data_IF_615663731140
#
_entry.id   IF_615663731140
#
_cell.length_a   1.000
_cell.length_b   1.000
_cell.length_c   1.000
_cell.angle_alpha   90.00
_cell.angle_beta   90.00
_cell.angle_gamma   90.00
#
_symmetry.space_group_name_H-M   'P 1'
#
loop_
_entity.id
_entity.type
_entity.pdbx_description
1 polymer ?
#
# COMPACT_ATOMS: atom_id res chain seq x y z
N UNK A 1 26.55 -0.19 13.74
CA UNK A 1 26.74 -1.41 13.74
C UNK A 1 25.63 -1.60 13.24
N UNK A 2 25.04 -1.52 11.95
CA UNK A 2 23.74 -1.90 11.40
C UNK A 2 23.97 -2.67 9.99
N UNK A 3 23.78 -3.70 10.26
CA UNK A 3 23.79 -4.93 9.23
C UNK A 3 23.03 -4.41 8.07
N UNK A 4 23.57 -4.38 6.75
CA UNK A 4 22.23 -3.78 4.94
C UNK A 4 21.85 -5.01 5.16
N UNK A 5 20.74 -4.70 5.03
CA UNK A 5 19.60 -5.08 4.88
C UNK A 5 19.52 -5.69 3.03
N UNK A 6 20.51 -6.18 2.55
CA UNK A 6 20.92 -6.01 0.88
C UNK A 6 19.65 -7.16 0.27
N UNK A 7 18.37 -7.22 0.59
CA UNK A 7 17.19 -6.99 -0.39
C UNK A 7 16.37 -6.43 -0.25
N UNK A 8 16.23 -5.29 -1.43
CA UNK A 8 15.23 -4.55 -1.94
C UNK A 8 13.59 -4.86 -1.58
N UNK A 9 13.63 -5.60 -0.59
CA UNK A 9 12.42 -5.43 -0.31
C UNK A 9 11.64 -4.13 0.07
N UNK A 10 12.76 -3.55 0.87
CA UNK A 10 12.60 -2.12 1.37
C UNK A 10 12.35 -0.82 0.03
N UNK A 11 12.86 -1.08 -1.00
CA UNK A 11 13.03 0.13 -1.80
C UNK A 11 11.61 -0.53 -2.47
N UNK A 12 11.40 -1.75 -3.39
CA UNK A 12 10.31 -1.82 -4.34
C UNK A 12 8.96 -0.99 -4.14
N UNK A 13 8.28 -0.89 -2.57
CA UNK A 13 7.06 -0.32 -2.58
C UNK A 13 7.14 1.12 -2.97
N UNK A 14 8.62 1.50 -2.17
CA UNK A 14 8.72 2.97 -2.89
C UNK A 14 8.86 3.59 -4.18
N UNK A 15 9.73 2.47 -4.74
CA UNK A 15 9.81 2.52 -6.47
C UNK A 15 8.85 2.88 -7.04
N UNK A 16 7.80 1.96 -6.51
CA UNK A 16 6.16 1.11 -7.07
C UNK A 16 5.51 2.95 -7.19
N UNK A 17 5.55 3.63 -6.36
CA UNK A 17 4.81 4.52 -6.14
C UNK A 17 5.40 6.22 -6.11
N UNK A 18 6.69 5.66 -6.34
CA UNK A 18 7.65 7.21 -6.80
C UNK A 18 7.45 8.03 -8.12
N UNK A 19 7.50 7.04 -8.97
CA UNK A 19 7.02 7.65 -10.56
C UNK A 19 5.38 8.24 -10.45
N UNK A 20 4.59 7.93 -10.04
CA UNK A 20 3.40 8.71 -9.93
C UNK A 20 3.24 10.06 -8.26
N UNK A 21 3.88 9.59 -7.62
CA UNK A 21 3.91 11.14 -6.66
C UNK A 21 4.91 12.27 -7.01
N UNK A 22 5.69 11.48 -8.48
CA UNK A 22 6.61 12.71 -8.85
C UNK A 22 5.22 13.78 -9.93
N UNK A 23 4.69 12.87 -10.57
CA UNK A 23 3.96 13.16 -12.00
C UNK A 23 2.41 14.12 -10.78
N UNK A 24 2.02 13.87 -9.86
CA UNK A 24 1.10 14.80 -9.32
C UNK A 24 1.35 15.63 -8.03
N UNK A 25 3.21 15.61 -8.26
CA UNK A 25 4.29 16.97 -7.65
C UNK A 25 4.25 16.40 -5.92
N UNK A 26 3.61 15.54 -5.45
CA UNK A 26 3.20 14.50 -4.07
C UNK A 26 4.84 14.34 -3.73
N UNK A 27 4.91 13.89 -2.56
CA UNK A 27 5.96 13.27 -1.64
C UNK A 27 5.35 12.15 -0.92
N UNK A 28 6.35 10.61 -1.40
CA UNK A 28 5.66 9.41 -0.76
C UNK A 28 6.36 9.60 0.71
N UNK A 29 5.33 9.23 1.55
CA UNK A 29 5.42 9.33 3.20
C UNK A 29 5.91 7.95 3.26
N UNK A 30 6.76 8.04 3.93
CA UNK A 30 7.89 6.74 4.18
C UNK A 30 8.22 6.63 6.38
N UNK A 31 6.92 7.39 6.75
CA UNK A 31 6.95 7.20 8.22
C UNK A 31 6.83 6.23 9.01
N UNK A 32 6.45 5.72 8.70
CA UNK A 32 5.79 3.97 9.08
C UNK A 32 7.08 3.39 8.93
N UNK A 33 7.54 2.06 9.57
CA UNK A 33 8.27 0.76 9.48
C UNK A 33 7.38 -0.08 8.66
N UNK A 34 8.14 -0.88 8.27
CA UNK A 34 7.66 -1.73 7.23
C UNK A 34 6.64 -3.33 7.58
N UNK A 35 6.51 -3.12 9.25
CA UNK A 35 5.50 -3.81 10.11
C UNK A 35 4.89 -3.34 11.20
N UNK A 36 4.47 -1.81 10.78
CA UNK A 36 3.47 -0.65 11.84
C UNK A 36 2.40 -0.65 11.11
N UNK A 37 1.39 -1.78 11.01
CA UNK A 37 0.45 -1.66 10.71
C UNK A 37 -0.35 -0.55 11.27
N UNK A 38 -0.18 -0.36 12.78
CA UNK A 38 -1.24 0.77 13.45
C UNK A 38 -0.60 2.10 13.44
N UNK A 39 0.49 2.54 12.74
CA UNK A 39 1.03 3.59 12.20
C UNK A 39 0.25 3.88 10.75
N UNK A 40 0.22 2.83 9.89
CA UNK A 40 -0.84 3.53 8.87
C UNK A 40 -2.12 3.81 9.09
N UNK A 41 -2.25 2.75 10.16
CA UNK A 41 -4.08 2.99 10.83
C UNK A 41 -3.95 4.95 11.64
N UNK A 42 -2.88 5.11 11.95
CA UNK A 42 -2.90 6.62 12.30
C UNK A 42 -3.01 8.04 11.19
N UNK A 43 -1.65 7.04 10.17
CA UNK A 43 -1.98 7.87 8.77
C UNK A 43 -3.10 7.91 8.56
N UNK A 44 -3.52 7.02 8.19
CA UNK A 44 -4.86 7.44 7.29
C UNK A 44 -6.00 7.86 8.16
N UNK A 45 -6.31 8.06 9.31
CA UNK A 45 -7.14 8.36 10.25
C UNK A 45 -7.08 10.32 10.14
N UNK A 46 -5.74 10.58 10.05
CA UNK A 46 -5.18 11.66 10.50
C UNK A 46 -4.74 12.44 9.49
N UNK A 47 -5.52 11.60 8.41
CA UNK A 47 -5.27 12.56 7.07
C UNK A 47 -6.81 13.22 6.96
N UNK A 48 -6.30 14.44 6.68
CA UNK A 48 -7.59 15.48 6.34
C UNK A 48 -7.67 16.26 5.20
N UNK A 49 -6.44 15.98 4.62
CA UNK A 49 -6.81 16.73 2.65
C UNK A 49 -7.65 15.82 1.97
N UNK A 50 -7.85 17.11 0.90
CA UNK A 50 -8.84 16.24 -0.55
C UNK A 50 -8.37 14.73 -0.72
N UNK A 51 -9.10 14.22 -1.64
CA UNK A 51 -8.61 13.05 -2.34
C UNK A 51 -8.46 11.30 -1.63
N UNK A 52 -7.55 10.37 -2.67
CA UNK A 52 -7.74 9.46 -2.09
C UNK A 52 -6.14 9.30 -1.42
N UNK A 53 -5.87 8.17 -0.44
CA UNK A 53 -4.65 7.79 0.07
C UNK A 53 -4.60 6.65 -0.54
N UNK A 54 -3.53 6.20 -1.21
CA UNK A 54 -2.30 4.87 -2.07
C UNK A 54 -1.54 4.95 -1.09
N UNK A 55 -1.68 3.46 -0.68
CA UNK A 55 -0.57 2.66 0.39
C UNK A 55 -0.27 1.76 -0.62
N UNK A 56 0.86 1.32 -0.64
CA UNK A 56 2.12 0.35 -1.43
C UNK A 56 2.69 -0.20 -0.69
N UNK A 57 2.61 -1.41 -0.07
CA UNK A 57 3.13 -2.05 0.69
C UNK A 57 3.77 -3.61 0.20
N UNK A 58 4.14 -4.57 1.30
CA UNK A 58 4.50 -5.79 0.81
C UNK A 58 3.00 -6.62 1.37
N UNK A 59 3.02 -7.70 0.51
CA UNK A 59 1.97 -8.73 0.22
C UNK A 59 1.75 -9.03 1.73
N UNK A 60 1.58 -9.40 2.50
CA UNK A 60 1.71 -10.48 3.84
C UNK A 60 1.00 -9.02 4.89
N UNK A 61 1.74 -7.70 4.59
CA UNK A 61 1.47 -6.64 5.40
C UNK A 61 -0.19 -5.79 4.82
N UNK A 62 -0.23 -5.98 3.63
CA UNK A 62 -1.57 -5.47 2.67
C UNK A 62 -2.44 -5.87 3.42
N UNK A 63 -2.70 -7.23 3.76
CA UNK A 63 -3.58 -8.21 4.48
C UNK A 63 -3.93 -7.35 6.14
N UNK A 64 -2.52 -7.38 6.83
CA UNK A 64 -2.58 -6.90 8.30
C UNK A 64 -3.18 -5.67 8.45
N UNK A 65 -2.89 -4.97 7.05
CA UNK A 65 -3.23 -3.15 6.94
C UNK A 65 -4.58 -3.03 6.98
N UNK A 66 -5.43 -3.64 6.20
CA UNK A 66 -6.80 -3.86 5.77
C UNK A 66 -8.28 -4.41 7.03
N UNK A 67 -7.20 -5.29 7.74
CA UNK A 67 -8.00 -5.54 9.10
C UNK A 67 -7.68 -4.67 10.41
N UNK A 68 -6.52 -3.71 9.88
CA UNK A 68 -6.17 -2.92 10.58
C UNK A 68 -7.26 -1.99 10.61
N UNK A 69 -7.63 -1.18 9.41
CA UNK A 69 -8.48 0.21 9.02
C UNK A 69 -9.70 -0.36 9.21
N UNK A 70 -10.25 -1.76 9.19
CA UNK A 70 -11.53 -2.46 9.75
C UNK A 70 -12.27 -3.30 9.23
N UNK A 71 -10.93 -3.89 7.82
CA UNK A 71 -11.87 -5.35 7.09
C UNK A 71 -12.44 -6.00 8.05
N UNK A 72 -13.04 -6.79 8.54
CA UNK A 72 -13.37 -7.93 9.30
C UNK A 72 -13.32 -9.37 8.33
N UNK A 73 -12.13 -10.04 8.89
CA UNK A 73 -11.55 -11.45 7.93
C UNK A 73 -11.04 -10.96 6.37
N UNK A 74 -9.74 -9.69 6.61
CA UNK A 74 -9.54 -9.40 5.05
C UNK A 74 -8.87 -10.48 4.14
N UNK A 75 -8.79 -10.67 3.68
CA UNK A 75 -8.71 -11.22 2.54
C UNK A 75 -6.77 -11.93 2.35
N UNK A 76 -6.52 -12.86 2.19
CA UNK A 76 -5.08 -12.50 1.94
C UNK A 76 -4.50 -12.14 0.33
N UNK A 77 -3.88 -11.53 0.19
CA UNK A 77 -3.28 -10.55 -0.95
C UNK A 77 -2.06 -11.62 -1.45
N UNK A 78 -2.17 -12.06 -2.80
CA UNK A 78 -1.99 -13.30 -3.70
C UNK A 78 -0.03 -12.72 -3.70
N UNK A 79 0.62 -13.86 -2.90
CA UNK A 79 2.03 -13.43 -2.95
C UNK A 79 3.06 -13.44 -4.63
N UNK A 80 2.31 -13.93 -5.20
CA UNK A 80 2.92 -13.61 -6.67
C UNK A 80 1.93 -12.82 -7.83
N UNK A 81 1.35 -11.95 -7.02
CA UNK A 81 0.99 -10.58 -8.07
C UNK A 81 1.17 -9.32 -7.19
N UNK A 82 1.90 -8.41 -7.70
CA UNK A 82 2.19 -6.77 -7.36
C UNK A 82 1.24 -6.00 -7.89
N UNK A 83 0.67 -6.74 -8.93
CA UNK A 83 -0.33 -5.25 -9.65
C UNK A 83 -1.74 -4.96 -9.19
N UNK A 84 -2.05 -5.92 -8.22
CA UNK A 84 -3.15 -5.79 -7.42
C UNK A 84 -3.88 -4.84 -6.75
N UNK A 85 -4.82 -4.17 -6.63
CA UNK A 85 -5.14 -3.03 -6.15
C UNK A 85 -6.70 -3.34 -4.88
N UNK A 86 -6.48 -3.06 -4.06
CA UNK A 86 -7.86 -3.15 -3.29
C UNK A 86 -8.54 -1.54 -3.03
N UNK A 87 -9.58 -1.68 -3.61
CA UNK A 87 -10.19 -0.05 -3.00
C UNK A 87 -11.43 -0.66 -2.05
N UNK A 88 -11.22 0.39 -1.07
CA UNK A 88 -11.60 0.58 0.85
C UNK A 88 -12.34 2.27 0.84
N UNK A 89 -13.83 2.35 0.11
CA UNK A 89 -14.60 3.41 0.58
C UNK A 89 -14.04 3.93 2.24
N UNK A 90 -14.21 5.17 2.41
CA UNK A 90 -14.75 5.36 3.62
C UNK A 90 -15.98 4.44 4.24
N UNK A 91 -16.17 3.63 5.33
CA UNK A 91 -15.41 4.59 6.83
C UNK A 91 -13.77 2.94 6.64
N UNK A 92 -13.46 2.39 5.39
CA UNK A 92 -12.58 1.41 5.00
C UNK A 92 -12.42 0.17 6.05
N UNK A 93 -13.93 -0.28 6.20
CA UNK A 93 -14.25 -1.39 6.91
C UNK A 93 -14.87 -2.26 5.87
N UNK A 94 -15.08 -1.84 4.47
CA UNK A 94 -14.87 -3.16 3.28
C UNK A 94 -14.09 -2.98 2.37
N UNK A 95 -13.77 -3.88 1.48
CA UNK A 95 -13.06 -3.96 0.34
C UNK A 95 -14.39 -4.02 -0.80
N UNK A 96 -14.90 -3.10 -1.43
CA UNK A 96 -15.32 -3.21 -2.54
C UNK A 96 -14.97 -3.18 -4.15
N UNK A 97 -13.73 -3.34 -4.38
CA UNK A 97 -13.60 -3.42 -5.46
C UNK A 97 -11.91 -4.42 -5.48
N UNK A 98 -11.88 -5.20 -5.65
CA UNK A 98 -10.18 -5.77 -6.17
C UNK A 98 -9.87 -5.44 -7.64
N UNK A 99 -8.89 -4.64 -8.33
CA UNK A 99 -8.78 -4.30 -9.19
C UNK A 99 -7.13 -5.02 -10.06
N UNK A 100 -6.63 -4.96 -11.19
CA UNK A 100 -5.56 -5.51 -11.24
C UNK A 100 -4.82 -4.27 -12.73
N UNK A 101 -4.22 -3.52 -12.65
CA UNK A 101 -3.25 -2.68 -13.78
C UNK A 101 -2.69 -3.81 -14.28
N UNK A 102 -3.28 -5.30 -15.27
CA UNK A 102 -2.73 -5.41 -16.08
C UNK A 102 -2.91 -4.50 -17.25
N UNK A 103 -2.33 -4.12 -17.69
CA UNK A 103 -1.91 -2.55 -18.60
C UNK A 103 -1.35 -3.77 -19.62
N UNK A 104 -2.27 -4.46 -20.81
CA UNK A 104 -1.97 -4.40 -22.27
C UNK A 104 -1.23 -3.89 -22.31
N UNK A 105 -0.40 -3.93 -23.06
CA UNK A 105 0.24 -3.75 -23.55
C UNK A 105 1.89 -3.14 -23.43
N UNK A 106 2.08 -2.87 -22.39
CA UNK A 106 3.42 -2.64 -21.32
C UNK A 106 4.35 -3.57 -21.06
N UNK A 107 5.20 -3.78 -22.47
CA UNK A 107 6.30 -4.71 -21.95
C UNK A 107 6.31 -6.00 -21.51
N UNK A 108 5.99 -6.90 -22.52
CA UNK A 108 6.48 -8.79 -22.03
C UNK A 108 7.83 -8.97 -22.60
#
# INVERSE_FOLDING_TARGET
DLVPCVDGSRERPYETVEPLAEELGLTVDTSCDKTDEKCVKKAVKAYDGDGNILICWEHDELTLIAEKLGVDDAPDYPDDDYGQIWTLPYPWDTITAITDENCAGLGQ
#
